data_IF_338923128268
#
_entry.id   IF_338923128268
#
_cell.length_a   1.000
_cell.length_b   1.000
_cell.length_c   1.000
_cell.angle_alpha   90.00
_cell.angle_beta   90.00
_cell.angle_gamma   90.00
#
_symmetry.space_group_name_H-M   'P 1'
#
loop_
_entity.id
_entity.type
_entity.pdbx_description
1 polymer ?
#
# COMPACT_ATOMS: atom_id res chain seq x y z
N UNK A 1 11.90 8.00 19.80
CA UNK A 1 11.55 7.34 18.86
C UNK A 1 11.24 8.17 17.76
N UNK A 2 11.71 8.01 16.38
CA UNK A 2 12.05 8.83 15.07
C UNK A 2 10.61 8.65 14.33
N UNK A 3 9.74 9.76 13.87
CA UNK A 3 8.33 9.38 13.38
C UNK A 3 8.00 8.49 12.22
N UNK A 4 9.56 8.85 11.41
CA UNK A 4 9.91 8.11 10.06
C UNK A 4 10.04 6.42 10.29
N UNK A 5 10.80 5.70 11.61
CA UNK A 5 11.00 4.49 11.81
C UNK A 5 9.66 4.02 12.03
N UNK A 6 8.60 4.57 13.27
CA UNK A 6 7.64 3.90 13.01
C UNK A 6 6.31 3.91 12.06
N UNK A 7 6.54 4.84 10.89
CA UNK A 7 5.63 4.67 9.42
C UNK A 7 6.47 3.79 8.84
N UNK A 8 7.81 3.50 8.57
CA UNK A 8 7.88 2.45 7.68
C UNK A 8 7.78 1.35 8.66
N UNK A 9 8.16 0.49 10.23
CA UNK A 9 7.62 -0.18 10.37
C UNK A 9 6.06 -0.48 10.99
N UNK A 10 5.32 0.36 10.89
CA UNK A 10 3.64 -0.14 10.56
C UNK A 10 3.26 -0.29 9.18
N UNK A 11 4.40 0.24 8.36
CA UNK A 11 3.73 -0.43 7.02
C UNK A 11 4.18 -1.87 6.60
N UNK A 12 5.61 -2.20 7.26
CA UNK A 12 5.83 -3.46 7.07
C UNK A 12 5.04 -4.60 7.73
N UNK A 13 4.70 -4.21 8.90
CA UNK A 13 3.78 -5.01 9.83
C UNK A 13 2.48 -5.04 8.81
N UNK A 14 1.93 -4.15 8.67
CA UNK A 14 0.73 -3.77 7.96
C UNK A 14 0.73 -5.03 6.43
N UNK A 15 1.40 -4.72 5.86
CA UNK A 15 1.99 -6.11 4.75
C UNK A 15 2.09 -7.23 5.09
N UNK A 16 3.00 -7.41 5.87
CA UNK A 16 3.04 -9.00 6.76
C UNK A 16 2.21 -9.46 7.06
N UNK A 17 1.39 -8.90 7.90
CA UNK A 17 0.49 -9.54 8.59
C UNK A 17 -1.14 -9.65 7.53
N UNK A 18 -1.87 -8.42 7.13
CA UNK A 18 -3.28 -8.01 6.91
C UNK A 18 -3.24 -8.56 5.35
N UNK A 19 -2.08 -9.00 4.10
CA UNK A 19 -1.78 -9.37 3.03
C UNK A 19 -1.25 -10.33 3.13
N UNK A 20 -0.02 -10.81 3.84
CA UNK A 20 0.97 -12.08 3.42
C UNK A 20 0.37 -13.19 4.98
N UNK A 21 0.11 -13.04 5.80
CA UNK A 21 -0.53 -13.52 7.14
C UNK A 21 0.75 -14.24 7.43
N UNK A 22 2.24 -13.55 7.30
CA UNK A 22 2.89 -14.12 7.76
C UNK A 22 2.83 -13.89 9.25
N UNK A 23 3.52 -15.10 10.41
CA UNK A 23 4.00 -14.35 11.87
C UNK A 23 4.96 -13.58 12.03
N UNK A 24 5.70 -13.16 12.82
CA UNK A 24 6.65 -11.87 12.99
C UNK A 24 7.98 -13.15 12.93
N UNK A 25 7.35 -14.38 13.56
CA UNK A 25 8.59 -15.88 13.73
C UNK A 25 8.95 -15.88 11.84
N UNK A 26 7.55 -16.27 11.16
CA UNK A 26 8.05 -16.81 9.90
C UNK A 26 8.44 -15.50 8.86
N UNK A 27 8.39 -14.74 9.48
CA UNK A 27 8.72 -13.33 8.57
C UNK A 27 10.06 -13.50 8.88
N UNK A 28 10.62 -13.49 10.30
CA UNK A 28 12.33 -12.71 10.38
C UNK A 28 12.60 -14.16 10.19
N UNK A 29 12.67 -15.38 10.08
CA UNK A 29 13.52 -16.69 9.29
C UNK A 29 13.28 -16.04 7.62
N UNK A 30 12.32 -15.78 7.20
CA UNK A 30 12.23 -15.76 5.30
C UNK A 30 13.39 -14.36 5.57
N UNK A 31 13.80 -13.42 6.19
CA UNK A 31 14.40 -12.81 6.31
C UNK A 31 16.07 -13.20 6.72
N UNK A 32 16.37 -14.32 7.35
CA UNK A 32 17.46 -14.68 8.06
C UNK A 32 18.12 -14.00 9.40
N UNK A 33 16.85 -13.64 10.30
CA UNK A 33 16.93 -12.51 11.58
C UNK A 33 16.40 -13.43 12.45
N UNK A 34 16.05 -11.89 13.74
CA UNK A 34 15.95 -12.45 14.77
C UNK A 34 14.14 -12.06 14.58
N UNK A 35 13.51 -13.05 15.28
CA UNK A 35 12.03 -12.07 15.55
C UNK A 35 11.83 -10.79 16.12
N UNK A 36 12.95 -10.84 17.26
CA UNK A 36 13.42 -9.76 18.03
C UNK A 36 13.65 -8.46 17.42
N UNK A 37 14.06 -8.46 16.55
CA UNK A 37 14.81 -7.39 15.59
C UNK A 37 13.47 -7.03 14.44
N UNK A 38 12.65 -8.19 14.04
CA UNK A 38 11.41 -7.88 13.40
C UNK A 38 10.20 -7.01 14.53
N UNK A 39 10.40 -7.55 15.72
CA UNK A 39 9.37 -6.68 16.85
C UNK A 39 10.25 -5.26 17.19
N UNK A 40 11.30 -5.11 16.67
CA UNK A 40 11.67 -3.58 17.22
C UNK A 40 11.67 -2.78 15.54
N UNK A 41 11.77 -3.39 14.70
CA UNK A 41 11.72 -2.87 13.77
C UNK A 41 10.03 -2.16 13.45
N UNK A 42 9.10 -3.33 13.64
CA UNK A 42 7.98 -2.74 13.32
C UNK A 42 7.47 -1.56 14.20
N UNK A 43 7.89 -1.88 15.86
CA UNK A 43 7.30 -1.20 16.40
C UNK A 43 8.00 0.71 16.09
N UNK A 44 8.97 0.49 15.60
CA UNK A 44 9.98 1.89 14.98
C UNK A 44 10.95 1.84 16.36
N UNK A 45 10.54 1.14 17.32
CA UNK A 45 11.97 1.09 18.14
C UNK A 45 12.99 1.01 17.49
N UNK A 46 14.04 0.37 16.36
CA UNK A 46 15.41 0.76 15.46
C UNK A 46 14.75 0.86 13.97
N UNK A 47 15.77 1.63 13.95
CA UNK A 47 15.88 2.12 12.82
C UNK A 47 16.36 0.79 11.64
N UNK A 48 15.90 0.93 10.20
CA UNK A 48 16.75 -0.38 9.38
C UNK A 48 17.29 0.58 7.95
N UNK A 49 18.14 -0.24 7.57
CA UNK A 49 18.91 -0.35 6.41
C UNK A 49 18.10 -0.21 5.27
N UNK A 50 18.35 0.75 3.84
CA UNK A 50 17.78 0.51 2.84
C UNK A 50 17.80 -0.85 2.36
N UNK A 51 18.98 -1.61 2.18
CA UNK A 51 19.20 -2.82 1.93
C UNK A 51 18.19 -4.08 2.32
N UNK A 52 17.96 -3.44 3.64
CA UNK A 52 16.59 -4.01 4.34
C UNK A 52 15.75 -4.21 3.88
N UNK A 53 15.50 -3.13 3.60
CA UNK A 53 14.16 -2.73 3.35
C UNK A 53 13.83 -3.33 1.94
N UNK A 54 15.10 -3.35 0.56
CA UNK A 54 14.76 -3.68 -0.45
C UNK A 54 14.50 -5.48 -0.08
N UNK A 55 14.99 -5.88 0.89
CA UNK A 55 14.99 -7.55 0.53
C UNK A 55 13.56 -7.47 1.59
N UNK A 56 12.97 -7.12 2.54
CA UNK A 56 11.92 -6.79 2.82
C UNK A 56 10.76 -6.94 1.77
N UNK A 57 10.86 -5.75 0.68
CA UNK A 57 10.09 -5.66 -0.03
C UNK A 57 9.81 -6.69 -1.21
N UNK A 58 10.70 -7.43 -1.62
CA UNK A 58 10.68 -8.58 -2.18
C UNK A 58 10.42 -9.80 -2.00
N UNK A 59 10.38 -9.75 -0.75
CA UNK A 59 9.54 -10.66 0.44
C UNK A 59 8.23 -10.32 0.03
N UNK A 60 7.57 -9.68 0.33
CA UNK A 60 6.42 -8.94 0.37
C UNK A 60 5.87 -8.13 -1.03
N UNK A 61 6.31 -8.59 -1.86
CA UNK A 61 6.41 -8.39 -3.45
C UNK A 61 5.60 -7.25 -3.78
N UNK A 62 6.06 -6.02 -2.87
CA UNK A 62 6.00 -4.44 -2.88
C UNK A 62 7.11 -4.23 -3.66
N UNK A 63 7.53 -2.73 -4.26
CA UNK A 63 8.01 -1.79 -4.33
C UNK A 63 8.52 -1.05 -2.98
N UNK A 64 10.05 -1.51 -2.90
CA UNK A 64 10.73 -0.77 -1.56
C UNK A 64 10.00 1.06 -1.28
N UNK A 65 9.52 1.86 -2.16
CA UNK A 65 8.97 2.99 -2.29
C UNK A 65 7.29 2.81 -1.55
N UNK A 66 7.23 1.72 -1.38
CA UNK A 66 5.67 1.38 -0.96
C UNK A 66 6.05 1.90 0.59
N UNK A 67 7.04 0.96 0.93
CA UNK A 67 7.33 0.89 2.85
C UNK A 67 8.11 2.08 2.98
N UNK A 68 8.31 3.16 2.37
CA UNK A 68 9.19 4.44 2.94
C UNK A 68 7.77 5.29 3.08
N UNK A 69 7.05 5.18 2.03
CA UNK A 69 5.73 6.60 1.74
C UNK A 69 5.15 6.14 3.04
N UNK A 70 4.75 5.16 3.52
CA UNK A 70 4.01 4.57 4.37
C UNK A 70 2.45 4.57 4.00
N UNK A 71 1.74 3.99 4.97
CA UNK A 71 0.35 3.87 4.87
C UNK A 71 -0.53 5.14 4.75
N UNK A 72 -1.86 5.04 3.96
CA UNK A 72 -2.68 6.18 4.27
C UNK A 72 -3.36 6.08 5.54
N UNK A 73 -4.54 7.11 5.88
CA UNK A 73 -4.86 7.28 7.03
C UNK A 73 -6.35 6.13 7.03
N UNK A 74 -6.51 5.77 8.18
CA UNK A 74 -7.13 4.71 8.97
C UNK A 74 -8.32 4.18 7.80
N UNK A 75 -9.21 5.21 7.88
CA UNK A 75 -10.48 5.40 6.83
C UNK A 75 -10.58 4.78 5.49
N UNK A 76 -9.28 5.31 4.68
CA UNK A 76 -8.69 4.79 3.13
C UNK A 76 -8.29 3.37 3.42
N UNK A 77 -7.78 3.39 4.40
CA UNK A 77 -6.58 1.55 4.50
C UNK A 77 -7.88 0.35 4.77
N UNK A 78 -9.01 0.91 5.72
CA UNK A 78 -10.04 0.23 5.79
C UNK A 78 -11.14 0.02 5.11
N UNK A 79 -11.40 1.02 4.15
CA UNK A 79 -11.54 0.63 2.40
C UNK A 79 -10.98 -0.11 1.75
N UNK A 80 -9.89 0.28 1.48
CA UNK A 80 -9.21 -0.55 0.53
C UNK A 80 -8.91 -2.28 1.21
N UNK A 81 -9.08 -2.30 2.38
CA UNK A 81 -8.94 -3.97 2.89
C UNK A 81 -10.14 -4.10 2.50
N UNK A 82 -11.13 -3.99 2.64
CA UNK A 82 -12.89 -4.34 2.38
C UNK A 82 -12.86 -4.88 1.27
N UNK A 83 -12.05 -3.88 0.18
CA UNK A 83 -12.02 -4.25 -1.30
C UNK A 83 -10.76 -5.43 -1.84
N UNK A 84 -10.16 -5.43 -0.93
CA UNK A 84 -9.19 -6.94 -1.09
C UNK A 84 -9.59 -7.76 -0.79
N UNK A 85 -10.36 -7.78 0.41
CA UNK A 85 -10.68 -9.08 1.02
C UNK A 85 -11.79 -9.45 0.78
N UNK A 86 -12.94 -8.94 -0.02
CA UNK A 86 -13.87 -9.70 -1.00
C UNK A 86 -13.83 -9.74 -1.82
N UNK A 87 -13.79 -11.86 -2.68
CA UNK A 87 -13.45 -12.37 -3.29
C UNK A 87 -14.19 -11.72 -4.92
N UNK A 88 -15.03 -11.19 -5.11
CA UNK A 88 -15.98 -10.58 -5.93
C UNK A 88 -14.82 -9.43 -7.01
N UNK A 89 -13.70 -8.96 -6.05
CA UNK A 89 -13.27 -8.13 -6.64
C UNK A 89 -11.73 -8.98 -7.38
N UNK A 90 -10.84 -10.08 -6.65
CA UNK A 90 -9.84 -10.70 -7.50
C UNK A 90 -8.90 -9.92 -7.33
N UNK A 91 -9.09 -8.82 -6.55
CA UNK A 91 -7.74 -7.83 -6.35
C UNK A 91 -6.35 -8.48 -6.16
N UNK A 92 -4.86 -7.84 -7.58
CA UNK A 92 -4.05 -8.56 -7.28
C UNK A 92 -3.18 -7.76 -6.54
N UNK A 93 -1.95 -8.33 -6.21
CA UNK A 93 -0.83 -7.14 -4.98
C UNK A 93 -0.37 -6.55 -5.37
N UNK A 94 -0.53 -6.22 -6.90
CA UNK A 94 -0.06 -5.16 -7.70
C UNK A 94 -1.26 -3.98 -7.55
N UNK A 95 -2.22 -4.43 -7.93
CA UNK A 95 -3.25 -3.26 -7.77
C UNK A 95 -4.00 -2.34 -6.25
N UNK A 96 -3.43 -3.90 -5.19
CA UNK A 96 -3.60 -3.18 -3.96
C UNK A 96 -2.27 -2.21 -3.53
N UNK A 97 -1.33 -2.65 -3.85
CA UNK A 97 -0.21 -1.98 -3.69
C UNK A 97 -0.86 -0.46 -4.22
N UNK A 98 -0.76 -0.15 -5.34
CA UNK A 98 -1.21 1.43 -6.24
C UNK A 98 -2.60 1.63 -5.81
N UNK A 99 -3.59 0.70 -5.35
CA UNK A 99 -4.43 1.42 -4.07
C UNK A 99 -3.67 2.25 -3.27
N UNK A 100 -3.04 1.40 -2.30
CA UNK A 100 -2.13 1.78 -0.80
C UNK A 100 -1.76 2.90 -0.97
N UNK A 101 -1.14 3.30 -2.09
CA UNK A 101 -0.09 3.92 -2.81
C UNK A 101 -0.78 5.48 -3.01
N UNK A 102 -2.09 5.11 -3.69
CA UNK A 102 -2.80 6.33 -4.02
C UNK A 102 -2.94 7.29 -2.45
N UNK A 103 -2.73 8.75 -2.28
CA UNK A 103 -2.39 10.03 -1.82
C UNK A 103 -3.61 11.08 -2.03
N UNK A 104 -4.20 11.56 -1.24
CA UNK A 104 -5.20 13.03 -2.32
C UNK A 104 -5.00 13.72 -0.50
N UNK A 105 -4.96 15.11 -0.92
CA UNK A 105 -4.37 16.48 0.03
C UNK A 105 -5.15 16.41 0.80
N UNK A 106 -5.06 15.76 2.25
CA UNK A 106 -6.26 16.12 3.06
C UNK A 106 -7.83 15.91 3.10
N UNK A 107 -8.08 14.58 2.06
CA UNK A 107 -9.50 14.28 1.73
C UNK A 107 -9.29 12.66 1.90
N UNK A 108 -10.46 12.16 2.77
CA UNK A 108 -10.70 10.77 2.60
C UNK A 108 -11.59 10.51 1.42
N UNK A 109 -10.75 9.14 0.70
CA UNK A 109 -11.16 8.53 -0.68
C UNK A 109 -12.34 7.68 -0.15
N UNK A 110 -13.26 7.62 -0.47
CA UNK A 110 -14.93 6.83 -0.33
C UNK A 110 -14.44 5.52 -1.20
N UNK A 111 -14.85 4.36 -0.44
CA UNK A 111 -14.91 2.83 -1.24
C UNK A 111 -15.57 2.94 -2.74
N UNK A 112 -16.47 3.87 -3.05
CA UNK A 112 -17.19 3.59 -4.82
C UNK A 112 -15.69 4.25 -5.26
N UNK A 113 -14.78 5.22 -4.56
CA UNK A 113 -13.54 5.98 -5.88
C UNK A 113 -12.26 4.75 -5.99
N UNK A 114 -11.99 4.08 -4.99
CA UNK A 114 -11.13 3.38 -5.06
C UNK A 114 -11.49 1.68 -6.09
N UNK A 115 -12.76 1.67 -6.01
CA UNK A 115 -13.67 0.38 -7.42
C UNK A 115 -13.51 1.02 -8.46
N UNK A 116 -13.62 2.68 -8.79
CA UNK A 116 -13.79 2.97 -9.94
C UNK A 116 -12.04 3.26 -10.85
N UNK A 117 -11.02 3.45 -9.80
CA UNK A 117 -9.84 3.75 -9.89
C UNK A 117 -9.63 2.43 -10.54
N UNK A 118 -9.99 0.90 -9.66
CA UNK A 118 -9.79 -0.62 -9.80
C UNK A 118 -9.82 -0.95 -11.11
N UNK A 119 -11.21 -0.04 -11.42
CA UNK A 119 -11.78 -0.76 -12.70
C UNK A 119 -10.78 0.19 -14.24
N UNK A 120 -10.30 1.60 -13.75
CA UNK A 120 -9.28 2.43 -14.53
C UNK A 120 -8.09 1.38 -14.57
N UNK A 121 -7.59 1.09 -13.65
CA UNK A 121 -6.27 0.02 -13.66
C UNK A 121 -6.35 -1.25 -15.32
N UNK A 122 -7.35 -1.76 -14.58
CA UNK A 122 -7.61 -2.81 -15.52
C UNK A 122 -8.19 -2.63 -17.04
N UNK A 123 -8.68 -1.78 -17.28
CA UNK A 123 -9.22 -1.63 -18.37
C UNK A 123 -7.86 -0.40 -19.51
N UNK A 124 -7.01 0.12 -18.41
CA UNK A 124 -5.86 0.40 -18.86
C UNK A 124 -4.66 -0.60 -19.31
N UNK A 125 -4.77 -1.19 -19.07
CA UNK A 125 -3.40 -2.84 -19.09
C UNK A 125 -3.99 -3.69 -20.18
N UNK A 126 -5.47 -3.71 -20.49
CA UNK A 126 -6.14 -3.99 -21.86
C UNK A 126 -5.92 -3.46 -23.42
N UNK A 127 -5.34 -2.08 -23.32
CA UNK A 127 -5.12 -1.06 -24.15
C UNK A 127 -3.38 -1.00 -24.18
N UNK A 128 -2.68 -1.98 -24.11
CA UNK A 128 -1.22 -1.66 -24.37
C UNK A 128 -0.82 -1.62 -25.37
N UNK A 129 -1.22 -0.83 -26.40
CA UNK A 129 -0.71 -0.04 -27.48
C UNK A 129 -1.47 1.13 -27.54
N UNK A 130 -0.79 2.57 -27.14
CA UNK A 130 -0.95 3.94 -27.20
C UNK A 130 -2.46 4.30 -26.29
N UNK A 131 -1.68 4.26 -25.35
CA UNK A 131 -1.88 5.27 -24.31
C UNK A 131 -1.31 5.33 -22.80
N UNK A 132 -0.75 6.71 -22.10
CA UNK A 132 -0.56 6.05 -20.91
C UNK A 132 -0.89 6.53 -19.71
N UNK A 133 -1.64 5.89 -19.12
CA UNK A 133 -2.36 5.23 -18.24
C UNK A 133 -2.78 6.71 -16.89
N UNK A 134 -1.28 7.36 -17.02
CA UNK A 134 -1.11 8.35 -15.82
C UNK A 134 -2.12 9.66 -15.78
N UNK A 135 -2.16 9.75 -17.15
CA UNK A 135 -3.21 11.15 -17.31
C UNK A 135 -4.95 10.76 -17.21
N UNK A 136 -5.32 9.90 -17.29
CA UNK A 136 -6.86 9.64 -16.98
C UNK A 136 -7.07 9.16 -15.41
N UNK A 137 -5.94 8.65 -14.78
CA UNK A 137 -5.81 8.39 -13.36
C UNK A 137 -5.80 9.35 -13.07
N UNK A 138 -4.89 10.57 -13.16
CA UNK A 138 -4.24 11.70 -12.75
C UNK A 138 -6.01 12.75 -12.72
N UNK A 139 -6.35 12.72 -13.92
CA UNK A 139 -7.60 13.30 -14.25
C UNK A 139 -8.78 12.91 -13.18
N UNK A 140 -9.15 11.55 -12.96
CA UNK A 140 -9.77 11.22 -11.73
C UNK A 140 -9.84 11.33 -10.81
N UNK A 141 -8.36 11.33 -10.53
CA UNK A 141 -7.79 12.27 -9.00
C UNK A 141 -8.22 14.14 -9.33
N UNK A 142 -7.88 14.36 -10.02
CA UNK A 142 -8.49 15.67 -10.59
C UNK A 142 -9.84 15.74 -9.53
N UNK A 143 -10.62 15.17 -10.31
CA UNK A 143 -11.98 15.38 -10.34
C UNK A 143 -12.69 15.14 -9.04
N UNK A 144 -11.78 13.68 -8.57
CA UNK A 144 -12.16 13.43 -7.43
C UNK A 144 -12.24 14.48 -6.06
N UNK A 145 -11.37 15.38 -6.46
CA UNK A 145 -10.30 16.19 -5.72
C UNK A 145 -11.66 16.99 -5.65
N UNK A 146 -11.83 18.02 -7.04
CA UNK A 146 -12.90 18.99 -7.23
C UNK A 146 -14.54 18.55 -6.53
N UNK A 147 -14.59 17.14 -6.51
CA UNK A 147 -16.78 16.79 -6.10
C UNK A 147 -16.22 16.92 -4.29
N UNK A 148 -14.76 17.12 -3.56
CA UNK A 148 -14.51 16.68 -2.20
C UNK A 148 -14.16 18.29 -1.92
N UNK A 149 -13.84 19.31 -2.51
CA UNK A 149 -13.31 20.53 -2.54
C UNK A 149 -14.69 21.45 -2.06
N UNK A 150 -15.98 20.73 -2.74
CA UNK A 150 -17.32 21.31 -3.21
C UNK A 150 -18.25 20.78 -1.73
N UNK A 151 -17.78 20.02 -1.36
CA UNK A 151 -18.70 19.20 0.01
C UNK A 151 -18.09 19.87 1.80
#
# INVERSE_FOLDING_TARGET
>A
MKKIDKLIGKTIQFWRKNVFGYTAEKFAEKLGISKGYISKVESGYTGISLSKIEQIAKILKISPLTILSGLPVKESLDAILRIYRNPKYEVTIKELETLVNIRFRDKVIKEEHYLQILKMLRSSNSNLNSYRPKNEIDILLLDIEEELSNN
#
